data_IF_975473137534
#
_entry.id   IF_975473137534
#
_cell.length_a   1.000
_cell.length_b   1.000
_cell.length_c   1.000
_cell.angle_alpha   90.00
_cell.angle_beta   90.00
_cell.angle_gamma   90.00
#
_symmetry.space_group_name_H-M   'P 1'
#
loop_
_entity.id
_entity.type
_entity.pdbx_description
1 polymer ?
#
# COMPACT_ATOMS: atom_id res chain seq x y z
N UNK A 1 -1.21 -15.07 14.36
CA UNK A 1 -1.99 -14.14 14.66
C UNK A 1 -1.51 -13.92 16.26
N UNK A 2 -0.95 -12.57 16.58
CA UNK A 2 -0.48 -12.29 18.12
C UNK A 2 -2.19 -11.67 19.12
N UNK A 3 -2.29 -10.64 18.21
CA UNK A 3 -3.12 -9.62 18.65
C UNK A 3 -4.77 -10.05 18.01
N UNK A 4 -5.86 -9.69 19.36
CA UNK A 4 -6.80 -9.56 19.09
C UNK A 4 -7.44 -8.72 18.22
N UNK A 5 -9.04 -9.29 17.52
CA UNK A 5 -9.34 -8.11 16.47
C UNK A 5 -8.61 -8.29 14.90
N UNK A 6 -7.26 -8.72 14.92
CA UNK A 6 -6.93 -9.24 13.09
C UNK A 6 -7.40 -10.30 13.38
N UNK A 7 -8.19 -9.84 11.25
CA UNK A 7 -8.92 -10.97 10.78
C UNK A 7 -7.37 -11.38 9.75
N UNK A 8 -7.13 -12.60 9.45
CA UNK A 8 -6.24 -13.07 8.63
C UNK A 8 -6.91 -14.06 7.48
N UNK A 9 -6.68 -14.18 5.94
CA UNK A 9 -7.11 -15.47 5.02
C UNK A 9 -5.44 -15.44 5.14
N UNK A 10 -5.34 -16.66 4.81
CA UNK A 10 -4.35 -17.79 3.82
C UNK A 10 -3.83 -16.92 2.56
N UNK A 11 -2.94 -16.99 2.45
CA UNK A 11 -2.09 -16.82 0.46
C UNK A 11 -2.92 -17.29 -0.15
N UNK A 12 -3.27 -18.38 0.13
CA UNK A 12 -4.09 -19.84 -1.32
C UNK A 12 -5.37 -19.02 -1.72
N UNK A 13 -6.15 -18.31 -0.37
CA UNK A 13 -7.50 -17.65 -0.47
C UNK A 13 -7.14 -16.86 -1.07
N UNK A 14 -6.37 -15.62 -0.51
CA UNK A 14 -6.11 -14.08 -1.03
C UNK A 14 -5.58 -14.05 -2.26
N UNK A 15 -5.53 -14.93 -3.30
CA UNK A 15 -5.13 -15.27 -3.85
C UNK A 15 -5.76 -15.69 -5.27
N UNK A 16 -6.34 -16.37 -4.73
CA UNK A 16 -7.63 -16.71 -5.16
C UNK A 16 -8.85 -15.52 -5.67
N UNK A 17 -9.45 -15.46 -4.42
CA UNK A 17 -10.32 -14.22 -4.58
C UNK A 17 -9.49 -12.95 -5.50
N UNK A 18 -7.68 -12.66 -5.70
CA UNK A 18 -8.07 -11.61 -6.22
C UNK A 18 -8.13 -12.21 -7.56
N UNK A 19 -8.03 -13.53 -7.88
CA UNK A 19 -7.64 -13.87 -9.09
C UNK A 19 -9.04 -14.44 -9.95
N UNK A 20 -9.96 -14.78 -9.23
CA UNK A 20 -11.44 -14.48 -9.87
C UNK A 20 -12.17 -13.57 -9.59
N UNK A 21 -11.86 -11.74 -9.23
CA UNK A 21 -11.87 -11.05 -9.34
C UNK A 21 -11.90 -10.44 -9.89
N UNK A 22 -10.63 -10.73 -10.78
CA UNK A 22 -9.72 -10.12 -12.03
C UNK A 22 -10.73 -10.50 -12.95
N UNK A 23 -10.76 -12.04 -13.36
CA UNK A 23 -11.84 -12.73 -14.33
C UNK A 23 -12.79 -12.25 -14.51
N UNK A 24 -13.50 -11.74 -13.17
CA UNK A 24 -15.34 -11.41 -13.86
C UNK A 24 -15.42 -10.28 -14.16
N UNK A 25 -14.09 -9.60 -13.41
CA UNK A 25 -14.04 -7.50 -14.54
C UNK A 25 -13.70 -7.96 -15.70
N UNK A 26 -12.87 -8.56 -16.22
CA UNK A 26 -12.22 -9.32 -17.38
C UNK A 26 -13.69 -9.83 -18.47
N UNK A 27 -14.48 -10.56 -18.02
CA UNK A 27 -15.79 -11.07 -18.55
C UNK A 27 -16.33 -9.61 -18.87
N UNK A 28 -16.83 -8.49 -18.35
CA UNK A 28 -17.72 -7.72 -17.84
C UNK A 28 -16.55 -6.63 -18.77
N UNK A 29 -15.59 -6.53 -19.52
CA UNK A 29 -15.29 -5.70 -20.85
C UNK A 29 -14.01 -4.89 -20.27
N UNK A 30 -13.10 -4.95 -18.48
CA UNK A 30 -12.13 -4.49 -18.06
C UNK A 30 -11.24 -4.75 -19.18
N UNK A 31 -10.38 -3.66 -19.01
CA UNK A 31 -8.84 -3.78 -20.19
C UNK A 31 -7.60 -3.35 -19.06
N UNK A 32 -8.30 -2.75 -17.95
CA UNK A 32 -6.87 -2.34 -17.25
C UNK A 32 -7.35 -2.47 -15.73
N UNK A 33 -7.05 -3.57 -15.34
CA UNK A 33 -7.37 -3.88 -14.13
C UNK A 33 -5.73 -3.64 -12.85
N UNK A 34 -6.03 -3.07 -11.65
CA UNK A 34 -5.07 -2.79 -10.93
C UNK A 34 -5.26 -2.92 -9.53
N UNK A 35 -4.25 -3.62 -8.84
CA UNK A 35 -4.19 -3.80 -7.61
C UNK A 35 -3.58 -2.67 -6.63
N UNK A 36 -4.18 -2.39 -5.57
CA UNK A 36 -3.18 -1.00 -5.02
C UNK A 36 -3.79 -1.98 -3.33
N UNK A 37 -3.14 -2.01 -2.71
CA UNK A 37 -2.89 -2.81 -1.29
C UNK A 37 -2.10 -1.77 -0.46
N UNK A 38 -2.52 -1.48 1.03
CA UNK A 38 -2.16 -0.81 1.68
C UNK A 38 -1.60 -1.60 2.72
N UNK A 39 -0.98 -3.02 3.03
CA UNK A 39 -0.44 -4.79 3.79
C UNK A 39 0.64 -4.41 3.39
N UNK A 40 1.63 -4.22 3.74
CA UNK A 40 3.17 -5.47 3.37
C UNK A 40 2.87 -6.94 2.70
N UNK A 41 1.96 -7.84 3.85
CA UNK A 41 1.97 -8.83 3.39
C UNK A 41 0.96 -9.46 2.05
N UNK A 42 -0.04 -8.22 1.73
CA UNK A 42 -0.14 -8.51 0.71
C UNK A 42 0.12 -8.29 -0.55
N UNK A 43 1.01 -8.05 -0.45
CA UNK A 43 2.17 -7.12 -1.95
C UNK A 43 2.98 -8.27 -2.54
N UNK A 44 3.37 -9.36 -2.05
CA UNK A 44 3.67 -10.86 -2.56
C UNK A 44 2.61 -11.36 -3.96
N UNK A 45 1.01 -11.67 -2.78
CA UNK A 45 0.15 -12.42 -3.97
C UNK A 45 -0.49 -11.23 -4.65
N UNK A 46 -0.21 -10.13 -4.64
CA UNK A 46 -1.01 -9.12 -5.65
C UNK A 46 -0.12 -8.94 -6.74
N UNK A 47 1.34 -9.41 -6.46
CA UNK A 47 2.57 -9.65 -7.60
C UNK A 47 1.78 -10.48 -8.27
N UNK A 48 1.92 -11.85 -7.85
CA UNK A 48 1.82 -13.19 -8.44
C UNK A 48 0.69 -13.14 -9.20
N UNK A 49 -0.27 -13.10 -8.56
CA UNK A 49 -1.49 -12.87 -9.23
C UNK A 49 -1.86 -12.13 -10.49
N UNK A 50 -1.18 -10.61 -10.58
CA UNK A 50 -1.06 -10.06 -11.54
C UNK A 50 -0.22 -10.90 -12.62
N UNK A 51 1.30 -11.03 -12.13
CA UNK A 51 2.03 -12.19 -13.15
C UNK A 51 1.62 -13.18 -13.98
N UNK A 52 0.84 -13.79 -13.38
CA UNK A 52 0.31 -15.28 -13.90
C UNK A 52 -0.67 -15.05 -14.42
N UNK A 53 -1.67 -13.86 -14.44
CA UNK A 53 -2.76 -13.22 -15.28
C UNK A 53 -2.31 -12.58 -16.60
N UNK A 54 -1.26 -12.09 -16.70
CA UNK A 54 -0.60 -11.52 -17.96
C UNK A 54 0.38 -12.36 -18.65
N UNK A 55 0.49 -13.39 -18.11
CA UNK A 55 1.24 -14.41 -18.69
C UNK A 55 0.23 -15.18 -19.59
N UNK A 56 -0.88 -15.68 -18.72
CA UNK A 56 -2.01 -16.69 -19.23
C UNK A 56 -2.58 -15.54 -20.84
N UNK A 57 -3.06 -14.24 -20.17
CA UNK A 57 -3.94 -13.42 -21.61
C UNK A 57 -2.08 -12.39 -22.27
N UNK A 58 -1.37 -12.88 -22.63
CA UNK A 58 -0.18 -12.16 -23.16
C UNK A 58 -0.88 -12.00 -24.71
N UNK A 59 -1.59 -12.22 -25.06
CA UNK A 59 -2.38 -12.06 -26.59
C UNK A 59 -3.49 -11.58 -26.40
N UNK A 60 -3.86 -10.94 -25.20
CA UNK A 60 -5.49 -10.52 -25.18
C UNK A 60 -5.17 -8.68 -25.43
N UNK A 61 -5.83 -8.31 -25.40
CA UNK A 61 -5.89 -6.53 -24.93
C UNK A 61 -6.37 -6.40 -23.26
N UNK A 62 -5.82 -6.76 -22.59
CA UNK A 62 -6.12 -6.94 -21.45
C UNK A 62 -5.17 -6.53 -20.62
N UNK A 63 -5.02 -5.82 -18.91
CA UNK A 63 -3.43 -5.73 -18.52
C UNK A 63 -3.95 -6.10 -16.82
N UNK A 64 -3.28 -6.97 -16.54
CA UNK A 64 -3.71 -6.72 -15.09
C UNK A 64 -2.31 -5.85 -13.96
N UNK A 65 -2.40 -4.83 -13.52
CA UNK A 65 -1.29 -4.42 -12.96
C UNK A 65 -0.97 -4.61 -11.12
N UNK A 66 0.27 -4.30 -10.45
CA UNK A 66 0.49 -4.23 -9.34
C UNK A 66 1.15 -2.98 -8.94
N UNK A 67 0.12 -1.96 -8.10
CA UNK A 67 0.84 -1.10 -8.25
C UNK A 67 1.29 -0.94 -6.99
N UNK A 68 3.26 -1.59 -6.86
CA UNK A 68 4.19 -1.62 -5.76
C UNK A 68 3.82 -0.37 -5.08
N UNK A 69 4.55 0.45 -6.14
CA UNK A 69 4.92 2.09 -5.67
C UNK A 69 4.04 2.36 -4.74
N UNK A 70 2.82 2.38 -4.52
CA UNK A 70 1.61 2.99 -3.68
C UNK A 70 2.20 2.55 -1.96
N UNK A 71 2.59 1.01 -2.18
CA UNK A 71 3.56 0.68 -0.70
C UNK A 71 4.87 1.05 -0.28
N UNK A 72 5.66 0.50 -1.42
CA UNK A 72 6.95 0.04 -1.30
C UNK A 72 7.66 1.34 -1.60
N UNK A 73 7.73 2.38 -2.62
CA UNK A 73 8.69 3.30 -2.87
C UNK A 73 7.57 4.80 -3.26
N UNK A 74 6.92 5.19 -2.00
CA UNK A 74 6.03 6.06 -2.18
C UNK A 74 6.69 7.65 -1.69
N UNK A 75 8.13 7.13 -1.11
CA UNK A 75 9.17 8.43 -0.45
C UNK A 75 8.60 8.83 0.50
N UNK A 76 7.72 8.28 1.39
CA UNK A 76 7.66 8.68 2.83
C UNK A 76 8.78 8.69 3.27
N UNK A 77 9.11 7.34 4.11
CA UNK A 77 10.25 7.18 4.74
C UNK A 77 11.36 8.34 4.08
N UNK A 78 11.76 8.70 3.25
CA UNK A 78 12.71 9.78 3.03
C UNK A 78 12.68 10.89 3.25
N UNK A 79 11.04 11.25 2.82
CA UNK A 79 10.80 12.73 3.19
C UNK A 79 10.78 12.58 4.72
N UNK A 80 10.28 11.48 5.62
CA UNK A 80 10.11 12.07 7.23
C UNK A 80 11.93 11.88 7.75
N UNK A 81 12.63 11.12 6.77
CA UNK A 81 13.86 11.37 7.34
C UNK A 81 15.01 12.57 6.82
N UNK A 82 13.96 13.03 6.08
CA UNK A 82 14.87 15.00 5.52
C UNK A 82 14.21 15.49 6.75
N UNK A 83 13.10 15.23 7.54
CA UNK A 83 12.73 16.28 8.55
C UNK A 83 13.10 16.05 9.96
N UNK A 84 14.04 14.95 9.78
CA UNK A 84 14.54 14.68 11.53
C UNK A 84 14.06 13.81 11.99
N UNK A 85 13.54 12.76 11.60
CA UNK A 85 12.63 11.65 12.34
C UNK A 85 14.07 10.35 11.94
N UNK A 86 14.02 9.57 13.29
CA UNK A 86 15.01 8.50 13.06
C UNK A 86 14.12 7.48 12.64
N UNK A 87 14.54 5.97 12.17
CA UNK A 87 14.27 5.39 11.37
C UNK A 87 13.53 4.03 12.69
N UNK A 88 13.74 4.51 13.59
CA UNK A 88 13.26 3.79 14.70
C UNK A 88 11.66 4.41 15.11
N UNK A 89 11.84 6.12 15.22
CA UNK A 89 10.52 6.69 14.82
C UNK A 89 9.47 6.52 14.06
N UNK A 90 10.31 6.40 12.39
CA UNK A 90 9.00 6.20 11.73
C UNK A 90 8.80 5.08 11.84
N UNK A 91 9.69 3.84 12.06
CA UNK A 91 9.16 2.54 12.12
C UNK A 91 8.28 1.78 10.47
N UNK A 92 7.44 0.80 10.48
CA UNK A 92 7.19 -0.08 9.88
C UNK A 92 5.49 -0.10 10.04
N UNK A 93 5.15 0.02 11.18
CA UNK A 93 3.21 0.11 11.20
C UNK A 93 2.66 0.53 12.59
N UNK A 94 1.76 1.46 12.01
CA UNK A 94 0.78 2.12 12.86
C UNK A 94 1.89 3.00 13.75
N UNK A 95 2.81 3.95 13.48
CA UNK A 95 3.57 4.66 13.17
C UNK A 95 3.30 6.14 12.65
N UNK A 96 4.09 6.95 12.93
CA UNK A 96 3.76 8.53 12.12
C UNK A 96 3.17 8.14 10.98
N UNK A 97 3.97 7.34 10.17
CA UNK A 97 3.25 7.04 8.73
C UNK A 97 2.06 7.18 8.85
N UNK A 98 1.38 5.94 8.90
CA UNK A 98 -0.03 5.38 8.52
C UNK A 98 -0.94 6.04 10.06
N UNK A 99 -0.90 7.25 10.87
CA UNK A 99 -1.33 7.45 11.73
C UNK A 99 -1.58 9.36 11.42
N UNK A 100 -1.05 9.54 10.77
CA UNK A 100 -0.97 11.02 10.35
C UNK A 100 -1.74 10.78 9.24
N UNK A 101 -2.09 9.99 8.09
CA UNK A 101 -2.48 9.73 6.59
C UNK A 101 -3.92 9.09 7.09
N UNK A 102 -4.61 8.63 8.74
CA UNK A 102 -5.71 8.63 9.14
C UNK A 102 -5.80 9.84 9.39
N UNK A 103 -5.39 10.34 10.34
CA UNK A 103 -5.76 11.77 10.78
C UNK A 103 -5.84 12.43 9.96
N UNK A 104 -5.35 12.50 8.50
CA UNK A 104 -5.87 13.52 7.84
C UNK A 104 -7.64 13.25 6.67
N UNK A 105 -7.75 11.80 6.58
CA UNK A 105 -8.57 11.69 6.35
C UNK A 105 -10.02 11.40 7.22
N UNK A 106 -9.57 10.73 8.01
CA UNK A 106 -10.31 10.12 9.77
C UNK A 106 -10.04 10.60 10.55
N UNK A 107 -10.22 11.52 11.13
CA UNK A 107 -9.64 12.21 12.87
C UNK A 107 -9.88 11.05 13.78
N UNK A 108 -11.13 11.24 13.96
CA UNK A 108 -12.55 10.34 14.97
C UNK A 108 -11.71 9.02 14.51
N UNK A 109 -11.38 8.05 13.52
CA UNK A 109 -10.82 6.91 13.89
C UNK A 109 -9.17 6.41 14.41
N UNK A 110 -8.87 7.64 14.94
CA UNK A 110 -7.18 7.48 16.19
C UNK A 110 -7.95 8.17 16.71
N UNK A 111 -7.58 7.00 18.19
CA UNK A 111 -7.88 7.76 20.11
C UNK A 111 -6.39 8.81 20.06
N UNK A 112 -6.67 9.69 20.33
CA UNK A 112 -5.97 10.58 20.33
C UNK A 112 -5.18 10.88 21.52
N UNK A 113 -6.25 10.56 22.29
CA UNK A 113 -5.28 10.13 23.90
C UNK A 113 -3.87 9.19 23.95
N UNK A 114 -4.26 8.73 22.96
CA UNK A 114 -3.14 7.41 23.10
C UNK A 114 -2.00 7.98 22.36
N UNK A 115 -2.02 9.21 21.67
CA UNK A 115 -0.63 9.70 21.15
C UNK A 115 0.62 10.51 21.92
N UNK A 116 0.75 9.04 22.70
CA UNK A 116 1.83 9.73 23.33
C UNK A 116 3.08 9.32 23.33
N UNK A 117 4.32 10.13 23.71
CA UNK A 117 5.96 9.78 23.50
C UNK A 117 6.38 8.36 23.61
N UNK A 118 6.09 7.64 22.46
CA UNK A 118 6.98 5.79 22.58
C UNK A 118 8.37 6.40 21.91
N UNK A 119 8.59 7.34 21.65
CA UNK A 119 10.19 7.16 21.05
C UNK A 119 11.44 6.35 21.37
N UNK A 120 11.32 5.72 22.91
CA UNK A 120 12.13 5.42 23.51
C UNK A 120 11.65 3.82 23.80
N UNK A 121 10.54 3.53 23.55
CA UNK A 121 9.67 2.23 23.97
C UNK A 121 9.81 1.13 23.21
N UNK A 122 9.77 -0.44 23.96
CA UNK A 122 9.49 -1.49 23.10
C UNK A 122 8.63 -1.43 22.41
N UNK A 123 8.14 -1.89 21.28
CA UNK A 123 6.42 -2.06 21.09
C UNK A 123 6.05 -3.50 20.80
N UNK A 124 6.60 -4.34 21.36
CA UNK A 124 6.24 -5.70 21.05
C UNK A 124 5.18 -6.26 21.82
N UNK A 125 4.45 -5.67 22.91
CA UNK A 125 3.14 -4.94 23.76
C UNK A 125 1.77 -4.35 22.87
N UNK A 126 2.83 -3.21 22.04
CA UNK A 126 1.18 -2.62 21.58
C UNK A 126 0.79 -3.10 19.76
N UNK A 127 1.94 -4.00 19.46
CA UNK A 127 1.43 -4.31 17.58
C UNK A 127 2.30 -3.55 16.76
N UNK A 128 2.26 -2.49 17.32
CA UNK A 128 2.98 -1.10 16.48
C UNK A 128 4.63 -1.61 16.58
N UNK A 129 4.56 -0.36 15.29
CA UNK A 129 6.54 0.06 14.86
C UNK A 129 6.81 0.76 14.30
N UNK A 130 6.66 1.34 15.05
CA UNK A 130 6.85 3.19 15.12
C UNK A 130 6.46 4.28 16.23
N UNK A 131 6.77 5.11 16.38
CA UNK A 131 5.98 5.82 17.19
C UNK A 131 5.12 7.10 16.44
N UNK A 132 3.96 7.43 17.05
CA UNK A 132 2.94 8.04 16.51
C UNK A 132 3.00 9.48 17.01
N UNK A 133 3.62 9.61 17.88
CA UNK A 133 3.21 10.79 19.18
C UNK A 133 3.43 12.23 18.19
N UNK A 134 4.24 12.33 17.05
CA UNK A 134 4.44 13.54 16.14
C UNK A 134 3.20 13.12 15.30
N UNK A 135 2.31 12.26 14.78
CA UNK A 135 1.52 11.87 13.97
C UNK A 135 0.22 13.30 13.78
N UNK A 136 -0.31 13.59 12.86
CA UNK A 136 -0.99 14.90 12.03
C UNK A 136 -1.89 15.07 11.17
N UNK A 137 -2.73 15.38 11.03
CA UNK A 137 -3.34 15.71 9.64
C UNK A 137 -2.63 16.16 8.39
N UNK A 138 -1.41 17.55 9.19
CA UNK A 138 -0.56 18.29 8.16
C UNK A 138 0.25 17.37 7.34
N UNK A 139 0.92 16.81 8.10
CA UNK A 139 1.94 15.56 7.47
C UNK A 139 1.04 14.78 6.58
N UNK A 140 -0.35 13.77 7.28
CA UNK A 140 -0.87 13.08 6.46
C UNK A 140 -1.20 13.20 5.16
N UNK A 141 -1.64 14.55 4.97
CA UNK A 141 -2.12 15.19 3.85
C UNK A 141 -0.88 14.92 2.65
N UNK A 142 0.13 15.18 3.31
CA UNK A 142 1.51 15.36 2.17
C UNK A 142 2.05 13.96 2.18
N UNK A 143 1.80 13.16 3.55
CA UNK A 143 2.39 11.59 3.24
C UNK A 143 1.54 11.03 2.25
N UNK A 144 -0.18 11.10 2.08
CA UNK A 144 -1.19 10.75 1.10
C UNK A 144 -0.59 11.03 -0.15
N UNK A 145 -0.59 12.35 -0.52
CA UNK A 145 0.17 13.22 -1.71
C UNK A 145 0.71 12.13 -2.40
N UNK A 146 1.96 11.68 -1.61
CA UNK A 146 3.42 11.03 -2.24
C UNK A 146 2.85 9.62 -2.44
N UNK A 147 2.05 9.09 -1.93
CA UNK A 147 1.47 7.55 -2.44
C UNK A 147 0.16 7.76 -3.47
N UNK A 148 -0.15 8.67 -3.45
CA UNK A 148 -1.14 9.08 -4.64
C UNK A 148 -0.13 9.22 -5.76
N UNK A 149 0.67 10.20 -5.79
CA UNK A 149 2.07 10.23 -6.84
C UNK A 149 2.42 8.89 -7.41
N UNK A 150 3.20 8.54 -6.30
CA UNK A 150 3.48 7.27 -6.81
C UNK A 150 2.58 6.50 -7.68
N UNK A 151 1.59 6.17 -6.98
CA UNK A 151 0.35 5.13 -7.43
C UNK A 151 0.09 5.89 -9.32
N UNK A 152 -0.10 7.12 -9.45
CA UNK A 152 -0.20 7.43 -10.84
C UNK A 152 0.41 7.67 -11.96
N UNK A 153 1.91 6.85 -11.36
CA UNK A 153 2.81 7.52 -12.12
C UNK A 153 2.51 7.18 -13.96
N UNK A 154 2.30 7.93 -15.22
CA UNK A 154 2.20 7.25 -16.30
C UNK A 154 2.82 6.20 -16.72
N UNK A 155 3.71 6.35 -16.59
CA UNK A 155 4.97 5.23 -17.16
C UNK A 155 4.32 3.55 -16.76
N UNK A 156 3.43 3.59 -16.08
CA UNK A 156 3.21 2.34 -15.71
C UNK A 156 1.63 1.92 -15.71
N UNK A 157 0.70 2.90 -16.81
CA UNK A 157 -0.36 2.68 -17.40
C UNK A 157 -0.43 2.85 -18.94
N UNK A 158 0.76 3.12 -19.41
CA UNK A 158 1.42 3.66 -20.84
C UNK A 158 2.45 1.95 -21.01
N UNK A 159 1.48 1.41 -21.99
CA UNK A 159 2.54 0.34 -22.78
C UNK A 159 2.77 1.21 -24.24
N UNK A 160 4.28 1.62 -24.75
CA UNK A 160 4.71 1.74 -26.16
C UNK A 160 3.91 0.93 -26.89
N UNK A 161 3.20 1.46 -27.62
CA UNK A 161 2.88 0.47 -28.97
C UNK A 161 4.27 0.27 -29.30
N UNK A 162 5.38 -0.76 -29.39
CA UNK A 162 5.97 -1.14 -30.17
C UNK A 162 5.22 -1.97 -30.98
N UNK A 163 4.44 -1.63 -32.02
CA UNK A 163 3.39 -1.22 -33.03
C UNK A 163 3.83 -0.74 -34.25
N UNK A 164 5.08 -0.36 -35.03
CA UNK A 164 5.40 0.04 -36.21
C UNK A 164 6.73 0.78 -36.30
N UNK A 165 7.03 -0.58 -37.68
CA UNK A 165 7.76 -0.31 -38.38
C UNK A 165 8.06 -1.40 -39.21
N UNK A 166 7.35 -1.45 -40.52
CA UNK A 166 7.77 -2.32 -41.56
C UNK A 166 9.17 -1.95 -41.76
#
# INVERSE_FOLDING_TARGET
MRFSGTLSVSDKVFSQTLEFTVRSLKQHGFKTIAFIGDSGGNQPMQALVAAKLNALWQKEDIRVLHIDDYYNNNHQIEYLSNHGFSAKQIGGHAGIRDTSELLAIFPDGVRTFALQDYSQSTFLKTGANGDASKANAILGRYLLKLKVEAAVKPSRYTQVTKNGMI
#
